data_IF_537580413295
#
_entry.id   IF_537580413295
#
_cell.length_a   1.000
_cell.length_b   1.000
_cell.length_c   1.000
_cell.angle_alpha   90.00
_cell.angle_beta   90.00
_cell.angle_gamma   90.00
#
_symmetry.space_group_name_H-M   'P 1'
#
loop_
_entity.id
_entity.type
_entity.pdbx_description
1 polymer ?
#
# COMPACT_ATOMS: atom_id res chain seq x y z
N UNK A 1 -8.28 11.51 -21.60
CA UNK A 1 -7.15 10.82 -22.35
C UNK A 1 -6.57 10.34 -20.64
N UNK A 2 -6.44 8.59 -20.34
CA UNK A 2 -5.93 8.35 -19.77
C UNK A 2 -4.36 8.15 -19.26
N UNK A 3 -3.82 9.49 -18.67
CA UNK A 3 -2.70 9.38 -18.32
C UNK A 3 -2.03 8.66 -17.69
N UNK A 4 -0.91 8.15 -17.37
CA UNK A 4 -0.15 7.08 -16.98
C UNK A 4 0.24 7.93 -15.06
N UNK A 5 0.08 7.07 -14.43
CA UNK A 5 -0.03 7.65 -12.62
C UNK A 5 1.43 9.14 -12.83
N UNK A 6 2.56 8.18 -13.55
CA UNK A 6 3.82 8.99 -13.65
C UNK A 6 3.64 10.90 -14.31
N UNK A 7 3.16 10.31 -15.43
CA UNK A 7 2.22 11.42 -15.90
C UNK A 7 1.50 12.48 -14.95
N UNK A 8 0.29 12.43 -14.80
CA UNK A 8 -0.14 12.88 -13.99
C UNK A 8 -0.14 13.67 -12.94
N UNK A 9 1.44 13.19 -11.74
CA UNK A 9 2.49 14.07 -11.35
C UNK A 9 3.26 14.42 -12.20
N UNK A 10 3.51 14.43 -13.20
CA UNK A 10 4.55 14.80 -14.43
C UNK A 10 6.00 14.52 -13.52
N UNK A 11 6.24 13.35 -13.29
CA UNK A 11 7.20 12.43 -12.85
C UNK A 11 8.15 11.47 -14.22
N UNK A 12 9.12 11.59 -14.11
CA UNK A 12 9.98 9.89 -14.93
C UNK A 12 9.26 8.93 -14.65
N UNK A 13 9.08 8.25 -15.71
CA UNK A 13 8.85 6.68 -15.09
C UNK A 13 9.98 5.96 -15.33
N UNK A 14 9.82 5.74 -13.75
CA UNK A 14 10.92 4.89 -13.28
C UNK A 14 10.59 3.99 -11.83
N UNK A 15 11.49 3.58 -11.46
CA UNK A 15 11.26 3.24 -9.84
C UNK A 15 11.73 3.62 -9.12
N UNK A 16 13.16 4.63 -9.55
CA UNK A 16 13.42 5.56 -8.72
C UNK A 16 12.61 6.99 -8.24
N UNK A 17 11.93 7.30 -7.82
CA UNK A 17 11.16 8.87 -7.64
C UNK A 17 11.28 9.53 -6.52
N UNK A 18 11.53 10.83 -6.46
CA UNK A 18 11.36 11.25 -5.55
C UNK A 18 10.04 11.23 -4.68
N UNK A 19 9.91 11.35 -3.45
CA UNK A 19 8.56 10.95 -2.83
C UNK A 19 8.43 11.97 -2.35
N UNK A 20 9.01 12.95 -1.78
CA UNK A 20 9.00 14.42 -0.99
C UNK A 20 8.26 15.29 -2.30
N UNK A 21 8.71 15.36 -3.56
CA UNK A 21 8.27 15.74 -4.88
C UNK A 21 7.09 15.19 -5.45
N UNK A 22 6.58 14.26 -4.95
CA UNK A 22 5.24 13.18 -5.45
C UNK A 22 4.42 13.47 -4.24
N UNK A 23 4.58 13.87 -3.00
CA UNK A 23 4.22 14.62 -2.00
C UNK A 23 3.98 15.94 -2.04
N UNK A 24 4.68 16.63 -2.64
CA UNK A 24 3.98 18.40 -2.79
C UNK A 24 3.18 18.21 -4.01
N UNK A 25 3.61 17.63 -5.07
CA UNK A 25 2.75 17.48 -6.20
C UNK A 25 1.49 16.89 -6.18
N UNK A 26 1.07 15.98 -5.70
CA UNK A 26 -0.03 15.53 -4.56
C UNK A 26 -1.10 16.28 -4.28
N UNK A 27 -0.41 17.30 -3.33
CA UNK A 27 -1.14 18.12 -2.35
C UNK A 27 -1.85 19.20 -3.41
N UNK A 28 -0.80 19.42 -3.86
CA UNK A 28 -0.88 20.53 -5.20
C UNK A 28 -2.14 20.48 -6.14
N UNK A 29 -2.27 18.73 -6.53
CA UNK A 29 -3.40 18.28 -7.47
C UNK A 29 -4.65 18.46 -6.42
N UNK A 30 -4.07 17.59 -5.58
CA UNK A 30 -5.76 17.80 -4.68
C UNK A 30 -6.44 19.22 -4.24
N UNK A 31 -5.59 20.38 -3.64
CA UNK A 31 -6.04 21.46 -3.35
C UNK A 31 -6.83 21.91 -4.40
N UNK A 32 -6.19 22.04 -5.63
CA UNK A 32 -6.98 22.47 -7.02
C UNK A 32 -8.48 21.75 -7.08
N UNK A 33 -8.19 20.67 -7.44
CA UNK A 33 -9.45 19.81 -7.59
C UNK A 33 -10.50 20.36 -6.47
N UNK A 34 -10.08 20.29 -5.00
CA UNK A 34 -10.93 20.68 -3.85
C UNK A 34 -11.53 22.21 -4.02
N UNK A 35 -10.30 23.50 -4.76
CA UNK A 35 -10.59 24.36 -4.88
C UNK A 35 -11.78 24.60 -6.27
N UNK A 36 -12.30 23.15 -7.35
CA UNK A 36 -13.47 23.42 -7.89
C UNK A 36 -14.57 22.52 -7.46
N UNK A 37 -14.40 21.54 -6.75
CA UNK A 37 -15.60 21.91 -5.36
C UNK A 37 -16.54 22.73 -4.82
N UNK A 38 -15.77 23.55 -4.48
CA UNK A 38 -16.06 24.71 -4.10
C UNK A 38 -17.31 25.81 -4.71
N UNK A 39 -17.01 25.35 -5.95
CA UNK A 39 -17.82 26.29 -6.78
C UNK A 39 -19.03 25.18 -7.31
N UNK A 40 -19.26 24.16 -7.19
CA UNK A 40 -20.34 23.10 -7.21
C UNK A 40 -19.96 21.92 -6.93
N UNK A 41 -20.87 21.23 -6.79
CA UNK A 41 -20.81 19.45 -6.31
C UNK A 41 -20.83 18.58 -7.93
N UNK A 42 -20.23 17.92 -7.70
CA UNK A 42 -19.97 17.00 -9.54
C UNK A 42 -19.46 15.72 -9.04
N UNK A 43 -20.01 15.26 -9.59
CA UNK A 43 -19.51 13.19 -9.53
C UNK A 43 -18.30 13.35 -10.13
N UNK A 44 -18.15 14.02 -11.24
CA UNK A 44 -16.73 14.21 -11.28
C UNK A 44 -15.59 14.21 -11.12
N UNK A 45 -16.15 15.44 -10.28
CA UNK A 45 -14.32 16.04 -8.82
C UNK A 45 -14.24 14.50 -8.02
N UNK A 46 -15.59 13.75 -7.85
CA UNK A 46 -15.24 12.61 -6.19
C UNK A 46 -14.20 11.49 -7.12
N UNK A 47 -14.52 11.58 -8.60
CA UNK A 47 -13.87 10.63 -9.53
C UNK A 47 -12.40 10.86 -9.63
N UNK A 48 -12.33 12.42 -9.79
CA UNK A 48 -10.78 12.52 -10.42
C UNK A 48 -10.16 12.58 -9.21
N UNK A 49 -10.53 12.83 -7.98
CA UNK A 49 -10.20 13.10 -6.48
C UNK A 49 -9.40 11.58 -6.34
N UNK A 50 -10.64 10.80 -6.29
CA UNK A 50 -10.16 8.78 -6.20
C UNK A 50 -9.39 8.51 -6.90
N UNK A 51 -9.12 8.84 -8.21
CA UNK A 51 -8.11 8.35 -9.67
C UNK A 51 -7.35 9.22 -8.99
N UNK A 52 -6.72 10.11 -8.50
CA UNK A 52 -5.16 11.01 -7.84
C UNK A 52 -4.99 10.08 -6.49
N UNK A 53 -5.72 9.61 -6.01
CA UNK A 53 -5.28 9.45 -4.63
C UNK A 53 -4.80 7.80 -5.00
N UNK A 54 -5.35 6.95 -5.86
CA UNK A 54 -4.78 5.53 -6.18
C UNK A 54 -3.50 6.17 -7.07
N UNK A 55 -3.39 7.17 -8.01
CA UNK A 55 -2.10 7.07 -8.40
C UNK A 55 -1.03 7.64 -7.56
N UNK A 56 -1.65 8.19 -6.69
CA UNK A 56 -0.61 8.58 -5.35
C UNK A 56 -0.26 7.57 -4.69
N UNK A 57 -1.26 6.40 -3.83
CA UNK A 57 -0.42 5.40 -3.15
C UNK A 57 -0.11 4.15 -3.95
N UNK A 58 -0.11 4.25 -5.29
CA UNK A 58 0.45 3.25 -6.00
C UNK A 58 2.11 3.74 -6.18
N UNK A 59 2.20 5.27 -6.88
CA UNK A 59 3.57 5.05 -6.62
C UNK A 59 4.37 5.67 -5.24
N UNK A 60 3.81 5.74 -3.60
CA UNK A 60 4.19 5.99 -3.01
C UNK A 60 4.66 4.79 -2.34
N UNK A 61 3.88 3.35 -2.27
CA UNK A 61 4.65 1.84 -1.86
C UNK A 61 5.13 1.23 -3.36
N UNK A 62 6.21 0.99 -2.56
CA UNK A 62 7.34 0.23 -3.33
C UNK A 62 6.97 -0.89 -4.44
N UNK A 63 6.31 -1.74 -3.51
CA UNK A 63 5.90 -3.18 -3.69
C UNK A 63 4.90 -2.81 -5.36
N UNK A 64 3.87 -1.58 -4.94
CA UNK A 64 2.65 -1.36 -5.78
C UNK A 64 3.37 -0.49 -6.84
N UNK A 65 4.45 0.49 -6.76
CA UNK A 65 5.17 1.06 -7.88
C UNK A 65 5.79 -0.56 -9.15
N UNK A 66 6.64 -1.12 -8.07
CA UNK A 66 7.25 -2.08 -8.91
C UNK A 66 5.98 -3.01 -9.70
N UNK A 67 5.29 -3.05 -9.38
CA UNK A 67 3.66 -3.98 -9.87
C UNK A 67 3.07 -2.92 -11.18
N UNK A 68 2.74 -2.18 -10.73
CA UNK A 68 2.37 -1.07 -11.84
C UNK A 68 3.73 -0.49 -13.41
N UNK A 69 4.96 -0.66 -13.05
CA UNK A 69 6.15 -0.58 -13.73
C UNK A 69 6.21 -1.81 -14.76
N UNK A 70 5.67 -2.83 -13.84
CA UNK A 70 5.79 -4.32 -14.96
C UNK A 70 5.00 -4.01 -15.89
N UNK A 71 3.32 -3.95 -15.09
CA UNK A 71 2.32 -3.78 -16.58
C UNK A 71 3.00 -2.72 -17.54
N UNK A 72 3.32 -1.53 -16.85
CA UNK A 72 3.81 -0.86 -18.21
C UNK A 72 4.68 -1.26 -19.33
N UNK A 73 5.87 -1.53 -18.70
CA UNK A 73 7.03 -2.08 -19.57
C UNK A 73 6.50 -3.69 -20.51
N UNK A 74 5.38 -4.80 -20.08
CA UNK A 74 4.56 -5.57 -20.76
C UNK A 74 3.93 -4.72 -21.94
N UNK A 75 3.23 -3.65 -21.62
CA UNK A 75 2.17 -2.80 -22.46
C UNK A 75 2.96 -2.39 -23.74
N UNK A 76 4.33 -2.02 -23.17
CA UNK A 76 5.08 -1.72 -24.56
C UNK A 76 6.05 -2.61 -25.21
N UNK A 77 5.83 -4.11 -25.09
CA UNK A 77 6.30 -5.20 -25.74
C UNK A 77 8.08 -6.04 -24.77
N UNK A 78 8.09 -4.98 -23.70
CA UNK A 78 9.48 -5.72 -23.38
C UNK A 78 8.85 -6.86 -22.00
N UNK A 79 8.53 -7.57 -22.16
CA UNK A 79 7.52 -8.61 -21.79
C UNK A 79 8.45 -9.48 -21.10
N UNK A 80 8.34 -9.46 -20.01
CA UNK A 80 8.78 -10.87 -18.82
C UNK A 80 8.01 -11.93 -18.73
N UNK A 81 7.83 -12.73 -19.52
CA UNK A 81 6.81 -14.02 -19.64
C UNK A 81 6.31 -14.27 -18.22
N UNK A 82 5.21 -13.92 -17.65
CA UNK A 82 4.83 -14.09 -16.01
C UNK A 82 5.26 -15.79 -16.20
N UNK A 83 6.23 -15.75 -15.89
CA UNK A 83 7.24 -17.66 -15.44
C UNK A 83 5.98 -18.22 -14.86
N UNK A 84 5.43 -19.37 -14.78
CA UNK A 84 4.67 -20.07 -14.87
C UNK A 84 5.54 -21.37 -14.25
N UNK A 85 6.58 -20.74 -13.25
CA UNK A 85 7.60 -21.12 -12.56
C UNK A 85 7.64 -21.81 -11.56
N UNK A 86 6.49 -21.65 -10.29
CA UNK A 86 5.91 -21.81 -9.50
C UNK A 86 5.12 -23.85 -9.41
N UNK A 87 6.52 -24.36 -8.45
CA UNK A 87 5.64 -25.27 -8.99
C UNK A 87 4.68 -25.74 -7.97
N UNK A 88 3.26 -26.59 -8.06
CA UNK A 88 1.95 -26.55 -7.25
C UNK A 88 2.78 -26.82 -5.91
N UNK A 89 2.81 -26.41 -4.87
CA UNK A 89 3.48 -27.13 -3.51
C UNK A 89 4.75 -25.81 -2.87
N UNK A 90 5.31 -25.45 -3.79
CA UNK A 90 6.55 -24.55 -3.36
C UNK A 90 5.84 -23.00 -2.32
N UNK A 91 4.69 -22.61 -2.64
CA UNK A 91 3.95 -21.90 -1.55
C UNK A 91 3.69 -22.38 0.11
N UNK A 92 3.30 -23.98 -0.32
CA UNK A 92 2.69 -24.45 1.01
C UNK A 92 4.23 -24.75 2.02
N UNK A 93 5.14 -24.90 1.26
CA UNK A 93 6.28 -25.32 2.35
C UNK A 93 7.19 -23.75 3.44
N UNK A 94 6.93 -23.14 1.70
CA UNK A 94 7.27 -21.49 2.13
C UNK A 94 6.53 -20.93 3.77
N UNK A 95 5.11 -21.60 4.15
CA UNK A 95 4.39 -21.35 4.61
C UNK A 95 4.66 -21.75 5.75
N UNK A 96 5.01 -23.31 5.82
CA UNK A 96 5.33 -24.04 6.86
C UNK A 96 6.74 -23.63 7.49
N UNK A 97 7.55 -23.24 6.58
CA UNK A 97 9.09 -22.85 7.49
C UNK A 97 9.03 -21.50 7.70
N UNK A 98 7.95 -20.61 7.37
CA UNK A 98 7.89 -19.54 7.54
C UNK A 98 6.80 -19.23 9.30
N UNK A 99 6.01 -20.24 9.43
CA UNK A 99 5.33 -20.82 11.08
C UNK A 99 6.31 -21.40 11.67
N UNK A 100 7.23 -22.31 10.94
CA UNK A 100 8.17 -22.85 12.43
C UNK A 100 8.96 -21.90 13.24
N UNK A 101 9.20 -20.78 12.07
CA UNK A 101 10.23 -19.78 12.91
C UNK A 101 9.27 -18.85 13.76
N UNK A 102 8.10 -18.54 12.98
CA UNK A 102 7.36 -17.69 14.45
C UNK A 102 6.89 -18.23 15.27
N UNK A 103 6.44 -19.82 15.05
CA UNK A 103 6.84 -21.00 16.74
C UNK A 103 7.39 -20.56 17.32
N UNK A 104 8.83 -20.69 16.99
CA UNK A 104 9.97 -21.07 17.98
C UNK A 104 10.27 -20.16 18.36
N UNK A 105 10.18 -18.65 18.06
CA UNK A 105 10.47 -17.08 18.16
C UNK A 105 9.40 -17.21 19.66
N UNK A 106 7.96 -17.50 19.46
CA UNK A 106 7.02 -17.51 20.66
C UNK A 106 7.37 -18.49 22.01
N UNK A 107 7.64 -19.75 21.34
CA UNK A 107 8.54 -20.63 22.53
C UNK A 107 9.71 -20.43 23.60
N UNK A 108 10.58 -18.99 22.97
CA UNK A 108 11.14 -18.82 23.48
C UNK A 108 11.52 -18.08 25.39
N UNK A 109 11.84 -18.04 26.10
CA UNK A 109 12.36 -17.42 27.39
C UNK A 109 11.65 -15.68 27.21
N UNK A 110 11.83 -15.27 26.58
CA UNK A 110 11.46 -14.00 26.79
C UNK A 110 10.75 -13.96 24.65
N UNK A 111 9.40 -14.19 24.51
CA UNK A 111 9.29 -13.82 23.24
C UNK A 111 8.80 -12.40 22.61
N UNK A 112 8.72 -11.33 23.49
CA UNK A 112 8.63 -10.08 23.35
C UNK A 112 9.91 -9.88 22.37
N UNK A 113 11.18 -10.09 23.68
CA UNK A 113 12.26 -9.57 22.51
C UNK A 113 12.63 -10.45 21.71
N UNK A 114 12.32 -11.96 21.09
CA UNK A 114 12.59 -12.59 19.86
C UNK A 114 11.81 -12.37 18.61
N UNK A 115 10.56 -11.56 19.04
CA UNK A 115 9.92 -11.26 17.80
C UNK A 115 10.30 -9.95 17.58
N UNK A 116 10.80 -9.13 18.57
CA UNK A 116 11.29 -8.13 18.13
C UNK A 116 12.88 -7.85 17.10
N UNK A 117 13.83 -9.14 17.63
CA UNK A 117 14.80 -9.53 17.06
C UNK A 117 14.80 -9.86 16.14
N UNK A 118 13.68 -10.80 15.83
CA UNK A 118 13.06 -11.65 14.50
C UNK A 118 12.46 -10.36 13.18
N UNK A 119 11.28 -9.35 13.45
CA UNK A 119 10.88 -8.36 12.57
C UNK A 119 12.45 -7.10 12.65
N UNK A 120 13.33 -7.01 12.88
CA UNK A 120 14.51 -6.64 12.81
C UNK A 120 15.39 -6.91 11.76
N UNK A 121 15.44 -8.19 11.51
CA UNK A 121 16.10 -9.18 10.92
C UNK A 121 15.09 -9.17 9.56
N UNK A 122 13.78 -9.37 9.45
CA UNK A 122 13.06 -8.98 8.57
C UNK A 122 12.97 -7.64 7.42
N UNK A 123 13.41 -6.44 8.51
CA UNK A 123 13.37 -5.21 8.15
C UNK A 123 15.08 -4.95 7.98
N UNK A 124 15.79 -5.72 7.53
CA UNK A 124 17.16 -5.46 7.27
C UNK A 124 17.19 -6.14 5.97
N UNK A 125 16.65 -7.96 5.70
CA UNK A 125 16.48 -7.89 4.61
C UNK A 125 15.43 -7.23 3.35
N UNK A 126 14.37 -6.78 3.83
CA UNK A 126 14.01 -5.88 2.72
C UNK A 126 14.67 -4.41 2.48
N UNK A 127 15.10 -4.14 3.10
CA UNK A 127 16.08 -3.26 2.45
C UNK A 127 16.79 -3.47 1.35
N UNK A 128 18.07 -4.12 2.05
CA UNK A 128 18.67 -5.62 0.83
C UNK A 128 18.12 -5.40 -0.42
N UNK A 129 16.82 -6.20 -0.52
CA UNK A 129 16.03 -6.65 -1.14
C UNK A 129 15.40 -5.29 -2.11
N UNK A 130 15.36 -4.09 -1.57
CA UNK A 130 14.55 -2.81 -2.07
C UNK A 130 16.04 -2.30 -2.92
N UNK A 131 16.90 -2.37 -2.49
CA UNK A 131 18.64 -1.73 -3.01
C UNK A 131 18.70 -2.74 -4.01
N UNK A 132 18.18 -4.21 -4.04
CA UNK A 132 18.61 -5.15 -5.81
C UNK A 132 17.52 -4.28 -6.24
N UNK A 133 15.83 -4.46 -6.00
CA UNK A 133 15.28 -3.68 -6.87
C UNK A 133 15.54 -2.12 -7.58
N UNK A 134 16.15 -1.55 -6.59
CA UNK A 134 16.56 -0.47 -7.55
C UNK A 134 17.98 -0.90 -8.24
N UNK A 135 18.55 -1.60 -8.02
CA UNK A 135 19.55 -2.17 -9.22
C UNK A 135 19.11 -2.60 -10.72
N UNK A 136 18.12 -3.41 -10.44
CA UNK A 136 17.83 -4.07 -11.64
C UNK A 136 16.85 -3.39 -12.38
N UNK A 137 15.74 -2.29 -11.90
CA UNK A 137 14.93 -1.19 -12.36
C UNK A 137 16.30 -0.32 -13.25
N UNK A 138 17.30 0.08 -13.13
CA UNK A 138 18.34 0.82 -13.70
C UNK A 138 18.37 0.49 -15.03
N UNK A 139 18.26 -0.48 -15.58
CA UNK A 139 18.11 -0.85 -16.71
C UNK A 139 17.29 -2.37 -17.09
N UNK A 140 15.98 -2.02 -17.29
CA UNK A 140 15.04 -2.72 -17.35
C UNK A 140 14.58 -3.68 -18.86
N UNK A 141 15.85 -4.26 -18.75
CA UNK A 141 16.03 -5.46 -19.91
C UNK A 141 15.30 -6.72 -19.29
N UNK A 142 14.39 -7.61 -20.51
CA UNK A 142 13.61 -8.78 -20.22
C UNK A 142 14.24 -9.66 -18.83
N UNK A 143 15.22 -9.82 -18.90
CA UNK A 143 16.36 -10.25 -17.84
C UNK A 143 15.91 -9.91 -16.64
N UNK A 144 16.47 -8.41 -16.34
CA UNK A 144 16.37 -7.58 -15.19
C UNK A 144 14.48 -7.78 -14.63
N UNK A 145 13.85 -7.89 -15.58
CA UNK A 145 12.19 -7.68 -15.40
C UNK A 145 12.29 -8.91 -14.57
N UNK A 146 12.55 -10.11 -15.23
CA UNK A 146 12.53 -11.22 -14.76
C UNK A 146 12.98 -11.45 -13.06
N UNK A 147 14.12 -10.60 -13.12
CA UNK A 147 14.45 -10.97 -11.83
C UNK A 147 13.90 -9.69 -10.91
N UNK A 148 13.89 -9.13 -11.32
CA UNK A 148 12.73 -7.96 -10.45
C UNK A 148 11.56 -8.82 -9.65
N UNK A 149 10.81 -9.49 -10.93
CA UNK A 149 9.92 -9.83 -10.62
C UNK A 149 9.45 -11.22 -9.03
N UNK A 150 10.86 -11.70 -9.44
CA UNK A 150 11.25 -12.70 -8.40
C UNK A 150 11.64 -11.76 -7.05
N UNK A 151 12.36 -11.05 -6.87
CA UNK A 151 12.22 -9.68 -5.68
C UNK A 151 11.10 -9.18 -5.40
N UNK A 152 10.64 -9.11 -6.13
CA UNK A 152 9.03 -8.69 -5.51
C UNK A 152 8.05 -9.63 -4.75
N UNK A 153 8.34 -10.65 -5.13
CA UNK A 153 7.49 -12.14 -4.59
C UNK A 153 8.14 -11.92 -3.17
N UNK A 154 9.87 -12.14 -3.09
CA UNK A 154 10.39 -12.12 -1.73
C UNK A 154 9.84 -11.23 -0.66
N UNK A 155 9.95 -9.81 -1.37
CA UNK A 155 9.26 -8.70 -0.92
C UNK A 155 7.91 -8.58 0.18
N UNK A 156 6.98 -9.37 -0.46
CA UNK A 156 5.63 -9.61 -0.57
C UNK A 156 5.51 -10.57 0.75
N UNK A 157 6.25 -11.50 0.69
CA UNK A 157 6.66 -12.24 1.59
C UNK A 157 6.97 -11.78 2.51
N UNK A 158 8.03 -10.90 3.12
CA UNK A 158 8.58 -10.55 4.16
C UNK A 158 8.03 -9.78 4.61
N UNK A 159 6.82 -8.70 3.95
CA UNK A 159 5.49 -7.97 4.37
C UNK A 159 4.72 -9.11 5.19
N UNK A 160 4.12 -9.86 4.88
CA UNK A 160 3.35 -10.95 4.94
C UNK A 160 4.08 -11.46 6.71
N UNK A 161 5.42 -12.28 6.58
CA UNK A 161 5.83 -12.39 8.03
C UNK A 161 5.84 -11.42 8.86
N UNK A 162 6.51 -10.42 8.54
CA UNK A 162 6.04 -9.37 9.11
C UNK A 162 4.83 -8.60 10.21
N UNK A 163 3.61 -8.71 8.87
CA UNK A 163 2.47 -8.61 10.02
C UNK A 163 2.03 -9.58 10.82
N UNK A 164 2.42 -10.55 10.80
CA UNK A 164 2.46 -11.48 11.48
C UNK A 164 3.07 -11.90 12.66
N UNK A 165 3.99 -11.73 12.83
CA UNK A 165 5.08 -11.30 13.98
C UNK A 165 4.46 -10.09 14.59
N UNK A 166 4.28 -9.01 14.67
CA UNK A 166 3.10 -7.86 15.09
C UNK A 166 1.97 -8.51 15.83
N UNK A 167 1.31 -9.35 14.79
CA UNK A 167 -0.08 -9.90 15.45
C UNK A 167 0.68 -10.75 17.31
N UNK A 168 1.07 -11.58 16.64
CA UNK A 168 1.29 -12.13 18.12
C UNK A 168 2.28 -11.48 19.01
N UNK A 169 2.96 -10.41 18.55
CA UNK A 169 3.72 -9.72 19.53
C UNK A 169 2.51 -8.83 20.54
N UNK A 170 1.29 -8.26 20.05
CA UNK A 170 0.42 -7.55 20.21
C UNK A 170 -0.13 -8.75 21.24
N UNK A 171 -0.58 -10.37 20.94
CA UNK A 171 -1.05 -11.17 21.74
C UNK A 171 0.01 -11.51 22.96
N UNK A 172 0.98 -11.33 22.97
CA UNK A 172 2.05 -11.44 23.82
C UNK A 172 2.09 -10.23 25.21
N UNK A 173 1.68 -9.31 24.61
CA UNK A 173 1.80 -7.90 25.52
C UNK A 173 0.26 -7.65 26.20
N UNK A 174 -0.98 -9.06 25.51
CA UNK A 174 -2.16 -8.69 26.81
C UNK A 174 -3.00 -7.70 26.06
N UNK A 175 -2.52 -7.12 25.07
CA UNK A 175 -3.27 -5.76 24.66
C UNK A 175 -4.34 -6.93 23.74
N UNK A 176 -5.81 -6.64 24.41
CA UNK A 176 -7.08 -7.31 23.72
C UNK A 176 -7.12 -7.06 22.56
N UNK A 177 -7.80 -7.98 21.91
CA UNK A 177 -7.98 -8.15 19.75
C UNK A 177 -8.85 -6.93 19.62
N UNK A 178 -8.86 -6.26 19.97
CA UNK A 178 -9.86 -4.58 19.95
C UNK A 178 -8.94 -3.67 19.51
N UNK A 179 -7.42 -3.83 19.22
CA UNK A 179 -6.81 -3.18 18.74
C UNK A 179 -6.45 -3.82 17.20
N UNK A 180 -7.10 -3.98 16.24
CA UNK A 180 -6.84 -4.01 14.77
C UNK A 180 -6.43 -3.04 14.24
N UNK A 181 -5.24 -2.69 14.35
CA UNK A 181 -4.45 -1.89 13.44
C UNK A 181 -4.44 -1.17 12.33
N UNK A 182 -5.16 -0.62 12.01
CA UNK A 182 -4.92 0.11 10.47
C UNK A 182 -3.57 -0.20 10.16
N UNK A 183 -2.82 -1.15 9.93
CA UNK A 183 -1.57 -1.04 9.35
C UNK A 183 -1.49 -0.83 8.27
N UNK A 184 -1.76 1.02 7.89
CA UNK A 184 -0.83 0.86 6.38
C UNK A 184 0.58 0.86 6.09
N UNK A 185 0.29 1.28 4.79
CA UNK A 185 1.66 0.20 3.91
C UNK A 185 2.95 0.14 4.29
N UNK A 186 3.71 -1.04 3.59
CA UNK A 186 5.22 -1.12 4.11
C UNK A 186 5.72 0.14 4.28
N UNK A 187 6.08 0.27 5.48
CA UNK A 187 7.07 1.39 5.76
C UNK A 187 8.48 0.78 5.63
N UNK A 188 9.34 0.60 4.56
CA UNK A 188 10.35 0.04 4.13
C UNK A 188 11.68 1.51 4.59
N UNK A 189 10.82 2.49 5.28
CA UNK A 189 11.94 3.55 5.20
C UNK A 189 13.20 3.86 6.45
N UNK A 190 13.94 3.13 6.20
CA UNK A 190 15.26 3.66 6.93
C UNK A 190 15.33 4.96 5.97
N UNK A 191 15.39 6.09 6.68
CA UNK A 191 15.70 7.63 6.22
C UNK A 191 14.93 8.19 5.10
N UNK A 192 13.93 8.52 6.25
CA UNK A 192 12.89 9.44 5.76
C UNK A 192 12.72 10.84 6.96
N UNK A 193 13.71 11.98 7.14
CA UNK A 193 12.88 12.88 8.22
C UNK A 193 12.24 13.77 7.60
N UNK A 194 10.94 13.51 7.24
CA UNK A 194 9.88 14.30 7.09
C UNK A 194 8.79 13.63 8.16
N UNK A 195 8.35 14.58 9.34
CA UNK A 195 7.74 14.33 10.27
C UNK A 195 6.28 14.36 9.53
N UNK A 196 5.76 13.37 9.54
CA UNK A 196 4.22 13.56 9.51
C UNK A 196 3.01 14.08 10.41
N UNK A 197 2.42 14.94 10.25
CA UNK A 197 1.17 15.46 11.62
C UNK A 197 0.54 14.34 11.32
N UNK A 198 0.24 14.27 12.86
CA UNK A 198 -0.79 13.06 13.70
C UNK A 198 -2.02 12.92 12.74
N UNK A 199 -3.00 11.91 12.74
CA UNK A 199 -3.96 11.75 12.18
C UNK A 199 -5.04 12.28 13.42
N UNK A 200 -4.82 13.62 14.42
CA UNK A 200 -5.79 13.99 15.09
C UNK A 200 -6.77 14.75 14.13
N UNK A 201 -6.35 15.42 13.02
CA UNK A 201 -7.26 16.38 12.04
C UNK A 201 -9.13 15.74 11.51
N UNK A 202 -8.68 14.42 11.23
CA UNK A 202 -9.98 13.64 10.42
C UNK A 202 -10.83 13.30 11.25
N UNK A 203 -10.95 13.58 13.33
CA UNK A 203 -12.23 13.39 13.90
C UNK A 203 -12.38 14.28 14.09
N UNK A 204 -12.39 15.32 13.71
CA UNK A 204 -13.17 16.70 14.46
C UNK A 204 -14.41 16.71 13.41
N UNK A 205 -14.07 16.40 11.71
CA UNK A 205 -15.03 17.02 10.74
C UNK A 205 -16.35 16.26 10.81
N UNK A 206 -16.33 14.57 11.77
CA UNK A 206 -17.49 14.24 11.41
C UNK A 206 -18.80 14.69 12.39
N UNK A 207 -18.22 15.34 13.44
CA UNK A 207 -19.41 16.60 14.29
C UNK A 207 -20.26 17.25 13.95
N UNK A 208 -19.86 17.57 12.57
CA UNK A 208 -20.73 18.84 12.37
C UNK A 208 -22.04 18.97 11.28
N UNK A 209 -22.66 17.86 10.88
CA UNK A 209 -23.41 17.84 10.01
C UNK A 209 -24.99 17.56 10.78
N UNK A 210 -25.72 18.48 10.18
CA UNK A 210 -27.23 18.75 10.79
C UNK A 210 -28.03 17.28 10.50
N UNK A 211 -29.00 16.70 11.61
CA UNK A 211 -29.22 15.18 10.80
C UNK A 211 -30.41 15.61 10.02
N UNK A 212 -30.31 14.72 8.65
CA UNK A 212 -31.38 14.62 7.67
C UNK A 212 -32.66 13.77 7.93
N UNK A 213 -33.47 14.53 8.75
CA UNK A 213 -34.55 13.58 9.44
C UNK A 213 -35.52 13.04 7.83
N UNK A 214 -35.33 11.98 7.70
CA UNK A 214 -35.61 11.36 6.60
C UNK A 214 -37.35 10.77 7.37
N UNK A 215 -38.44 11.65 6.78
CA UNK A 215 -39.64 11.21 6.82
C UNK A 215 -40.48 10.66 5.90
N UNK A 216 -40.70 9.28 6.67
CA UNK A 216 -42.18 8.00 5.77
C UNK A 216 -43.10 8.73 5.21
N UNK A 217 -42.55 8.26 3.69
CA UNK A 217 -43.69 9.12 2.60
C UNK A 217 -44.76 8.04 2.80
N UNK A 218 -45.94 8.77 3.41
CA UNK A 218 -47.21 8.38 3.37
C UNK A 218 -47.92 8.09 1.73
N UNK A 219 -48.56 6.85 1.68
CA UNK A 219 -49.12 6.50 0.61
C UNK A 219 -50.40 7.07 0.27
N UNK A 220 -50.63 7.40 -1.05
CA UNK A 220 -52.01 8.60 -1.77
C UNK A 220 -52.47 7.06 -2.38
N UNK A 221 -53.93 6.25 -2.05
CA UNK A 221 -54.89 5.79 -2.94
C UNK A 221 -56.18 6.64 -2.75
N UNK A 222 -55.93 6.94 -3.45
CA UNK A 222 -57.14 8.35 -3.55
C UNK A 222 -58.88 7.29 -4.10
N UNK A 223 -60.35 7.73 -3.35
CA UNK A 223 -60.85 7.23 -3.07
C UNK A 223 -62.25 7.17 -4.54
N UNK A 224 -63.08 5.73 -4.27
CA UNK A 224 -64.06 5.66 -4.67
C UNK A 224 -64.98 6.22 -6.31
N UNK A 225 -65.36 5.19 -6.87
CA UNK A 225 -66.90 5.20 -7.30
C UNK A 225 -67.25 3.43 -7.24
#
# INVERSE_FOLDING_TARGET
MCNNHFERFGLPVGFAIDDGLLTERYRTLVDAVRAEFARGEDDELVRALAQIDEAYRTLLDPLARAEYLFELYEAQGLSAQKGCDEPPGASLIEEMERQETLVAATNRSDPHAALSEFMTRLAERGAALDKTLHQLFADPSPHNLRAARAVVRQLQMLARCRREAEGRQAETLGVGTACRVAVAQVDWQVGSDAGLPGNEDCRAMIRGQPSINIAPKAGRGNASH
#
